data_IF_048823199966
#
_entry.id   IF_048823199966
#
_cell.length_a   1.000
_cell.length_b   1.000
_cell.length_c   1.000
_cell.angle_alpha   90.00
_cell.angle_beta   90.00
_cell.angle_gamma   90.00
#
_symmetry.space_group_name_H-M   'P 1'
#
loop_
_entity.id
_entity.type
_entity.pdbx_description
1 polymer ?
#
# COMPACT_ATOMS: atom_id res chain seq x y z
N UNK A 1 -30.31 34.35 -0.71
CA UNK A 1 -28.63 34.47 -0.41
C UNK A 1 -27.82 33.97 -1.55
N UNK A 2 -27.49 35.21 -2.29
CA UNK A 2 -26.67 35.05 -3.59
C UNK A 2 -25.15 35.23 -2.96
N UNK A 3 -24.66 34.02 -2.70
CA UNK A 3 -23.36 33.86 -1.72
C UNK A 3 -22.46 34.74 -3.38
N UNK A 4 -21.97 35.72 -2.88
CA UNK A 4 -20.63 36.45 -4.26
C UNK A 4 -19.30 35.78 -3.64
N UNK A 5 -18.64 35.05 -4.48
CA UNK A 5 -17.18 34.53 -4.69
C UNK A 5 -16.67 35.67 -4.52
N UNK A 6 -15.98 35.32 -3.47
CA UNK A 6 -15.15 36.45 -2.78
C UNK A 6 -14.33 36.49 -4.02
N UNK A 7 -14.14 38.10 -4.65
CA UNK A 7 -13.04 38.91 -5.78
C UNK A 7 -12.12 37.94 -5.46
N UNK A 8 -10.94 37.16 -6.74
CA UNK A 8 -9.60 36.53 -6.18
C UNK A 8 -8.77 37.99 -5.28
N UNK A 9 -7.82 37.34 -4.81
CA UNK A 9 -7.33 38.39 -3.85
C UNK A 9 -6.39 39.24 -4.89
N UNK A 10 -5.91 40.57 -4.32
CA UNK A 10 -5.81 41.32 -5.35
C UNK A 10 -4.04 41.46 -5.67
N UNK A 11 -3.69 40.81 -4.69
CA UNK A 11 -2.31 40.28 -4.60
C UNK A 11 -2.51 38.53 -4.47
N UNK A 12 -2.60 37.78 -5.20
CA UNK A 12 -2.35 36.06 -5.07
C UNK A 12 -0.83 35.57 -4.52
N UNK A 13 -0.53 35.29 -3.46
CA UNK A 13 0.65 34.95 -3.51
C UNK A 13 1.48 34.13 -4.62
N UNK A 14 2.84 34.66 -5.11
CA UNK A 14 3.40 34.19 -6.17
C UNK A 14 3.67 32.62 -6.05
N UNK A 15 3.09 31.81 -6.32
CA UNK A 15 3.62 30.28 -6.44
C UNK A 15 4.33 30.17 -7.60
N UNK A 16 5.16 29.39 -7.52
CA UNK A 16 6.32 29.03 -8.72
C UNK A 16 5.52 28.35 -9.39
N UNK A 17 5.55 29.22 -10.96
CA UNK A 17 4.92 27.95 -11.60
C UNK A 17 5.58 26.64 -12.62
N UNK A 18 6.80 26.79 -12.05
CA UNK A 18 7.80 25.58 -12.37
C UNK A 18 8.91 25.23 -11.11
N UNK A 19 8.07 24.26 -10.30
CA UNK A 19 8.64 23.85 -9.21
C UNK A 19 9.33 22.31 -9.71
N UNK A 20 10.47 21.59 -10.09
CA UNK A 20 10.93 20.63 -10.32
C UNK A 20 10.61 19.47 -9.28
N UNK A 21 10.80 19.95 -8.05
CA UNK A 21 10.93 19.20 -6.71
C UNK A 21 9.40 19.10 -6.05
N UNK A 22 9.03 18.13 -5.76
CA UNK A 22 7.56 18.28 -4.98
C UNK A 22 7.68 18.95 -3.54
N UNK A 23 8.85 18.75 -3.09
CA UNK A 23 9.10 18.79 -1.35
C UNK A 23 9.50 20.49 -1.15
N UNK A 24 9.28 21.34 -2.28
CA UNK A 24 9.34 22.89 -2.07
C UNK A 24 7.52 23.40 -1.75
N UNK A 25 6.89 22.34 -2.44
CA UNK A 25 5.16 22.81 -2.57
C UNK A 25 4.63 22.41 -0.96
N UNK A 26 4.87 21.39 -0.69
CA UNK A 26 5.13 21.13 0.79
C UNK A 26 5.38 21.66 2.08
N UNK A 27 4.35 22.22 3.13
CA UNK A 27 5.05 23.28 3.94
C UNK A 27 6.73 22.61 4.67
N UNK A 28 7.54 23.56 3.91
CA UNK A 28 8.89 22.88 4.06
C UNK A 28 9.50 23.35 5.42
N UNK A 29 8.93 23.73 6.59
CA UNK A 29 9.79 23.90 8.10
C UNK A 29 9.90 22.39 8.77
N UNK A 30 8.88 21.30 8.07
CA UNK A 30 8.81 20.17 9.05
C UNK A 30 9.53 19.26 8.66
N UNK A 31 10.21 19.11 7.24
CA UNK A 31 11.24 18.21 6.98
C UNK A 31 12.78 18.19 7.38
N UNK A 32 13.24 18.82 8.18
CA UNK A 32 14.20 18.64 8.51
C UNK A 32 14.73 18.41 10.29
N UNK A 33 13.74 18.24 10.58
CA UNK A 33 13.70 17.79 12.30
C UNK A 33 13.71 15.96 11.97
N UNK A 34 14.58 15.29 12.89
CA UNK A 34 14.26 13.96 13.18
C UNK A 34 12.64 14.00 13.79
N UNK A 35 12.16 12.90 12.92
CA UNK A 35 11.04 12.13 12.84
C UNK A 35 10.13 12.00 14.48
N UNK A 36 10.86 11.94 15.44
CA UNK A 36 10.74 11.63 16.42
C UNK A 36 10.36 12.99 17.15
N UNK A 37 11.24 14.43 17.03
CA UNK A 37 10.82 15.45 17.22
C UNK A 37 10.00 16.45 16.72
N UNK A 38 9.69 15.80 15.01
CA UNK A 38 8.23 16.03 14.30
C UNK A 38 7.04 15.57 14.92
N UNK A 39 7.40 13.99 15.25
CA UNK A 39 5.80 13.91 15.54
C UNK A 39 5.67 14.48 16.76
N UNK A 40 6.17 14.55 17.86
CA UNK A 40 6.01 15.03 19.08
C UNK A 40 6.11 16.69 18.96
N UNK A 41 6.64 17.25 18.13
CA UNK A 41 6.05 18.96 18.11
C UNK A 41 4.89 19.25 17.55
N UNK A 42 5.19 18.34 15.92
CA UNK A 42 3.56 18.99 15.61
C UNK A 42 2.37 18.42 16.20
N UNK A 43 2.17 17.24 17.41
CA UNK A 43 1.09 16.99 17.80
C UNK A 43 1.06 17.92 19.07
N UNK A 44 2.00 18.55 19.79
CA UNK A 44 1.52 18.98 20.58
C UNK A 44 1.54 20.97 20.02
N UNK A 45 1.90 20.90 18.97
CA UNK A 45 1.40 22.45 18.26
C UNK A 45 0.09 21.87 17.77
N UNK A 46 -0.11 21.10 17.19
CA UNK A 46 -1.49 20.54 16.69
C UNK A 46 -2.49 20.88 17.84
N UNK A 47 -2.33 20.17 19.03
CA UNK A 47 -2.95 20.01 19.98
C UNK A 47 -3.28 21.77 20.83
N UNK A 48 -1.49 22.34 20.84
CA UNK A 48 -1.77 24.26 20.73
C UNK A 48 -2.82 24.87 19.84
N UNK A 49 -2.76 24.58 18.21
CA UNK A 49 -3.86 24.66 17.39
C UNK A 49 -4.97 24.47 17.85
N UNK A 50 -5.38 22.82 17.67
CA UNK A 50 -6.77 22.79 17.60
C UNK A 50 -7.08 22.81 18.93
N UNK A 51 -8.14 23.38 19.73
CA UNK A 51 -8.71 23.84 20.90
C UNK A 51 -9.04 22.76 21.71
N UNK A 52 -8.15 22.58 22.59
CA UNK A 52 -7.91 21.65 23.61
C UNK A 52 -9.59 21.52 24.69
N UNK A 53 -10.27 22.42 24.37
CA UNK A 53 -11.67 22.31 25.37
C UNK A 53 -12.50 21.54 24.32
N UNK A 54 -12.80 21.32 22.98
CA UNK A 54 -13.18 20.45 22.17
C UNK A 54 -12.87 19.04 22.56
N UNK A 55 -13.70 18.24 23.01
CA UNK A 55 -13.37 16.71 23.19
C UNK A 55 -13.29 16.18 21.95
N UNK A 56 -14.43 16.41 20.90
CA UNK A 56 -14.39 15.54 19.83
C UNK A 56 -12.49 15.79 18.88
N UNK A 57 -11.43 16.83 19.33
CA UNK A 57 -10.73 17.17 18.70
C UNK A 57 -9.41 16.64 19.84
N UNK A 58 -9.94 16.30 20.76
CA UNK A 58 -8.45 15.91 21.31
C UNK A 58 -8.54 14.18 21.62
N UNK A 59 -9.41 13.56 21.72
CA UNK A 59 -9.50 11.95 21.77
C UNK A 59 -8.75 11.36 20.72
N UNK A 60 -8.21 12.22 19.54
CA UNK A 60 -7.79 11.25 18.58
C UNK A 60 -6.08 11.75 18.08
N UNK A 61 -5.70 13.09 18.96
CA UNK A 61 -4.79 12.94 18.61
C UNK A 61 -3.73 12.48 19.97
N UNK A 62 -4.28 12.24 21.36
CA UNK A 62 -3.97 11.68 22.28
C UNK A 62 -4.22 9.77 21.62
N UNK A 63 -4.93 9.21 21.43
CA UNK A 63 -4.79 7.68 20.95
C UNK A 63 -3.75 7.44 19.77
N UNK A 64 -3.43 8.15 19.17
CA UNK A 64 -2.33 8.42 18.63
C UNK A 64 -1.12 8.25 19.03
N UNK A 65 -0.81 9.47 19.95
CA UNK A 65 0.50 9.55 20.83
C UNK A 65 0.61 8.37 21.43
N UNK A 66 -0.41 7.88 22.39
CA UNK A 66 -0.36 6.53 22.99
C UNK A 66 0.38 5.48 22.32
N UNK A 67 -0.54 5.57 21.32
CA UNK A 67 -0.50 3.93 20.12
C UNK A 67 1.34 4.45 20.08
N UNK A 68 1.84 5.25 19.24
CA UNK A 68 3.01 5.34 18.95
C UNK A 68 4.23 5.73 20.06
N UNK A 69 3.58 5.84 21.50
CA UNK A 69 4.55 5.77 22.86
C UNK A 69 4.55 4.02 22.38
N UNK A 70 3.28 3.38 22.44
CA UNK A 70 3.25 2.13 23.20
C UNK A 70 4.08 1.15 22.05
N UNK A 71 3.97 1.83 20.64
CA UNK A 71 4.61 1.04 19.57
C UNK A 71 6.45 1.01 19.77
N UNK A 72 7.26 2.17 19.91
CA UNK A 72 8.24 2.55 20.48
C UNK A 72 8.82 1.53 21.69
N UNK A 73 7.64 1.56 22.44
CA UNK A 73 8.26 0.75 23.94
C UNK A 73 7.99 -0.79 23.47
N UNK A 74 7.36 -1.42 22.54
CA UNK A 74 7.20 -2.61 21.55
C UNK A 74 8.56 -2.94 21.41
N UNK A 75 8.85 -2.28 20.26
CA UNK A 75 9.65 -2.01 19.47
C UNK A 75 11.41 -2.63 20.22
N UNK A 76 11.43 -1.29 21.24
CA UNK A 76 12.63 -1.16 22.26
C UNK A 76 13.00 -2.32 23.12
N UNK A 77 11.65 -3.26 23.34
CA UNK A 77 11.40 -4.32 24.35
C UNK A 77 11.95 -5.50 23.19
N UNK A 78 11.88 -5.84 21.87
CA UNK A 78 12.01 -6.99 20.81
C UNK A 78 13.54 -6.42 20.52
N UNK A 79 14.14 -5.24 20.46
CA UNK A 79 15.50 -5.09 19.39
C UNK A 79 16.08 -4.86 21.02
N UNK A 80 15.55 -5.01 21.92
CA UNK A 80 17.10 -5.12 23.44
C UNK A 80 17.68 -6.50 23.10
N UNK A 81 19.54 -6.12 23.17
CA UNK A 81 20.09 -7.38 23.50
C UNK A 81 20.17 -8.18 24.23
N UNK A 82 19.46 -9.70 23.13
CA UNK A 82 19.03 -10.71 23.77
C UNK A 82 17.45 -10.94 23.71
N UNK A 83 16.96 -10.11 23.46
CA UNK A 83 15.76 -10.72 23.33
C UNK A 83 15.07 -10.13 21.76
N UNK A 84 15.72 -10.12 20.62
CA UNK A 84 15.41 -10.40 19.68
C UNK A 84 15.01 -12.30 18.47
N UNK A 85 13.70 -11.88 18.28
CA UNK A 85 13.26 -13.45 18.60
C UNK A 85 14.04 -14.10 16.95
N UNK A 86 14.91 -14.84 17.07
CA UNK A 86 15.15 -15.70 16.13
C UNK A 86 13.44 -16.37 15.06
N UNK A 87 13.46 -15.53 14.47
CA UNK A 87 12.50 -15.99 13.26
C UNK A 87 12.73 -16.14 12.40
N UNK A 88 12.54 -18.08 12.06
CA UNK A 88 13.28 -19.21 10.99
C UNK A 88 12.06 -19.35 10.08
N UNK A 89 10.84 -19.56 10.93
CA UNK A 89 9.73 -20.21 10.43
C UNK A 89 8.20 -19.18 10.61
N UNK A 90 7.29 -19.68 9.30
CA UNK A 90 6.14 -18.94 8.95
C UNK A 90 5.34 -18.98 10.64
N UNK A 91 5.13 -19.97 11.14
CA UNK A 91 4.37 -19.97 12.29
C UNK A 91 4.88 -19.04 13.42
N UNK A 92 6.15 -18.78 13.56
CA UNK A 92 6.93 -17.88 14.43
C UNK A 92 6.84 -16.43 14.22
N UNK A 93 6.57 -16.08 12.74
CA UNK A 93 6.20 -14.88 12.27
C UNK A 93 4.38 -14.65 12.98
N UNK A 94 3.58 -15.61 12.33
CA UNK A 94 2.24 -15.61 12.58
C UNK A 94 2.12 -15.43 14.42
N UNK A 95 2.39 -16.32 14.98
CA UNK A 95 2.86 -16.17 16.62
C UNK A 95 3.04 -14.64 16.99
N UNK A 96 4.28 -14.27 16.22
CA UNK A 96 4.67 -13.20 16.68
C UNK A 96 3.59 -11.86 16.43
N UNK A 97 3.07 -12.03 15.22
CA UNK A 97 1.87 -11.14 14.67
C UNK A 97 0.91 -11.15 16.06
N UNK A 98 0.14 -12.28 16.12
CA UNK A 98 -0.67 -12.28 17.34
C UNK A 98 -0.24 -12.03 18.77
N UNK A 99 0.95 -11.67 18.90
CA UNK A 99 1.43 -11.20 20.50
C UNK A 99 1.39 -9.87 20.00
N UNK A 100 2.24 -9.32 19.05
CA UNK A 100 1.78 -7.86 19.19
C UNK A 100 0.05 -7.21 19.19
N UNK A 101 -0.73 -7.61 17.74
CA UNK A 101 -1.79 -7.89 17.97
C UNK A 101 -2.82 -7.50 19.49
N UNK A 102 -2.42 -8.71 20.10
CA UNK A 102 -3.10 -8.46 21.74
C UNK A 102 -2.38 -7.52 22.14
N UNK A 103 -1.12 -6.96 22.25
CA UNK A 103 -0.58 -5.91 23.23
C UNK A 103 -1.17 -4.52 22.49
N UNK A 104 -1.99 -4.29 21.35
CA UNK A 104 -2.21 -3.53 20.97
C UNK A 104 -4.17 -3.15 21.60
N UNK A 105 -4.04 -4.66 21.88
CA UNK A 105 -5.43 -4.40 22.79
C UNK A 105 -5.43 -3.91 24.09
N UNK A 106 -4.11 -3.74 24.41
CA UNK A 106 -4.30 -3.57 25.93
C UNK A 106 -4.46 -2.03 26.19
N UNK A 107 -4.86 -1.83 27.40
CA UNK A 107 -5.97 -0.73 27.83
C UNK A 107 -4.55 0.62 27.81
N UNK A 108 -4.64 1.51 26.46
CA UNK A 108 -3.72 2.64 26.67
C UNK A 108 -3.44 3.39 27.87
N UNK A 109 -2.51 3.68 28.35
CA UNK A 109 -2.11 4.65 29.63
C UNK A 109 -2.76 3.50 30.74
N UNK A 110 -2.96 2.49 30.42
CA UNK A 110 -3.57 1.34 31.76
C UNK A 110 -5.08 2.29 32.32
N UNK A 111 -5.77 2.73 31.08
CA UNK A 111 -7.07 3.33 31.39
C UNK A 111 -8.09 3.09 30.65
N UNK A 112 -7.15 3.29 29.66
CA UNK A 112 -8.19 3.37 27.70
C UNK A 112 -7.92 2.35 27.17
N UNK A 113 -9.85 1.47 26.90
CA UNK A 113 -9.56 0.69 26.96
C UNK A 113 -9.67 0.47 25.11
N UNK A 114 -8.40 0.33 24.06
CA UNK A 114 -8.33 0.38 23.11
C UNK A 114 -9.15 -0.82 21.81
N UNK A 115 -10.20 -2.03 22.97
CA UNK A 115 -10.82 -2.41 21.99
C UNK A 115 -12.14 -2.17 21.29
N UNK A 116 -11.90 -0.89 21.45
CA UNK A 116 -13.21 -0.39 20.70
C UNK A 116 -12.29 0.82 19.77
N UNK A 117 -11.63 0.71 19.44
CA UNK A 117 -10.66 1.58 18.57
C UNK A 117 -9.70 0.88 17.42
N UNK A 118 -9.20 -0.24 17.64
CA UNK A 118 -8.73 -0.75 16.82
C UNK A 118 -9.56 -2.37 16.52
N UNK A 119 -10.25 -2.45 15.54
CA UNK A 119 -10.91 -3.63 14.96
C UNK A 119 -9.79 -4.94 13.89
N UNK A 120 -9.80 -5.88 14.15
CA UNK A 120 -9.16 -6.73 13.93
C UNK A 120 -10.11 -7.98 13.09
N UNK A 121 -10.77 -7.42 11.91
CA UNK A 121 -11.85 -7.99 11.06
C UNK A 121 -11.59 -9.50 10.97
N UNK A 122 -10.76 -10.33 10.96
CA UNK A 122 -9.82 -11.74 11.14
C UNK A 122 -10.20 -12.15 12.11
N UNK A 123 -10.19 -11.20 13.50
CA UNK A 123 -10.58 -12.12 14.78
C UNK A 123 -12.48 -12.05 14.77
N UNK A 124 -12.39 -10.47 14.80
CA UNK A 124 -13.87 -10.29 14.86
C UNK A 124 -15.16 -10.40 14.20
N UNK A 125 -14.90 -11.11 13.07
CA UNK A 125 -15.90 -11.29 12.57
C UNK A 125 -15.71 -12.46 11.46
N UNK A 126 -16.90 -13.67 11.99
CA UNK A 126 -16.55 -14.78 11.16
C UNK A 126 -16.33 -15.14 9.85
N UNK A 127 -16.61 -14.07 9.01
CA UNK A 127 -16.52 -13.91 7.50
C UNK A 127 -15.39 -13.93 7.02
N UNK A 128 -14.34 -13.40 8.06
CA UNK A 128 -13.02 -13.38 7.83
C UNK A 128 -11.77 -14.71 8.26
N UNK A 129 -11.65 -15.44 7.34
CA UNK A 129 -10.53 -16.49 8.03
C UNK A 129 -9.28 -16.00 8.69
N UNK A 130 -8.44 -16.90 9.15
CA UNK A 130 -7.09 -16.25 9.38
C UNK A 130 -6.14 -16.90 8.81
N UNK A 131 -5.76 -16.30 7.46
CA UNK A 131 -5.24 -16.86 6.44
C UNK A 131 -3.96 -17.48 7.15
N UNK A 132 -2.79 -16.89 7.77
CA UNK A 132 -2.20 -17.77 8.50
C UNK A 132 -2.34 -19.23 9.60
N UNK A 133 -3.57 -19.39 9.98
CA UNK A 133 -3.90 -20.96 10.14
C UNK A 133 -3.64 -21.49 9.06
N UNK A 134 -3.10 -22.90 9.05
CA UNK A 134 -2.51 -24.02 8.03
C UNK A 134 -2.53 -23.88 7.10
N UNK A 135 -1.58 -22.80 6.69
CA UNK A 135 -0.59 -22.13 5.57
C UNK A 135 -1.48 -21.79 4.50
N UNK A 136 -2.80 -21.56 5.01
CA UNK A 136 -3.93 -21.31 4.16
C UNK A 136 -3.33 -20.12 2.99
N UNK A 137 -2.43 -18.98 3.06
CA UNK A 137 -1.86 -17.95 2.17
C UNK A 137 -1.14 -18.50 1.33
N UNK A 138 -0.96 -19.83 1.57
CA UNK A 138 0.26 -20.61 0.74
C UNK A 138 -1.07 -20.65 -0.86
N UNK A 139 -2.43 -20.84 -0.85
CA UNK A 139 -2.90 -21.43 -1.55
C UNK A 139 -3.32 -20.19 -2.68
N UNK A 140 -3.93 -20.75 -4.03
CA UNK A 140 -4.03 -20.14 -4.80
C UNK A 140 -5.02 -18.90 -4.88
N UNK A 141 -6.23 -19.60 -4.21
CA UNK A 141 -6.99 -18.82 -3.60
C UNK A 141 -7.26 -17.55 -3.01
N UNK A 142 -6.59 -18.17 -1.56
CA UNK A 142 -5.80 -16.64 -1.21
C UNK A 142 -5.45 -15.51 -1.94
N UNK A 143 -4.04 -16.26 -2.98
CA UNK A 143 -3.57 -15.35 -3.39
C UNK A 143 -4.21 -14.58 -4.74
N UNK A 144 -5.30 -15.17 -5.09
CA UNK A 144 -6.09 -14.46 -6.29
C UNK A 144 -7.13 -13.60 -4.99
N UNK A 145 -7.71 -13.68 -4.41
CA UNK A 145 -8.94 -13.07 -3.39
C UNK A 145 -8.42 -11.75 -3.08
N UNK A 146 -7.01 -11.70 -3.11
CA UNK A 146 -6.21 -10.97 -2.77
C UNK A 146 -6.03 -9.55 -3.73
N UNK A 147 -6.36 -10.12 -4.85
CA UNK A 147 -6.39 -8.94 -5.62
C UNK A 147 -7.94 -8.03 -6.03
N UNK A 148 -8.72 -9.31 -5.40
CA UNK A 148 -10.10 -8.50 -5.19
C UNK A 148 -10.68 -7.98 -4.18
N UNK A 149 -10.52 -8.35 -3.22
CA UNK A 149 -10.62 -7.54 -1.90
C UNK A 149 -9.44 -7.68 -0.94
N UNK A 150 -8.33 -8.09 -1.34
CA UNK A 150 -6.76 -7.89 -0.25
C UNK A 150 -6.70 -6.54 -0.43
N UNK A 151 -5.39 -5.92 0.26
CA UNK A 151 -4.54 -4.58 0.12
C UNK A 151 -4.67 -3.93 -1.30
N UNK A 152 -4.17 -4.67 -2.56
CA UNK A 152 -4.10 -3.83 -3.18
C UNK A 152 -5.38 -4.12 -4.44
N UNK A 153 -6.67 -3.75 -4.12
CA UNK A 153 -7.55 -4.26 -5.47
C UNK A 153 -7.45 -3.36 -6.77
N UNK A 154 -6.45 -2.61 -6.60
CA UNK A 154 -6.67 -1.75 -7.77
C UNK A 154 -5.51 -1.67 -9.19
N UNK A 155 -4.75 -3.22 -8.96
CA UNK A 155 -3.75 -3.22 -9.74
C UNK A 155 -4.11 -4.26 -11.05
N UNK A 156 -5.08 -5.14 -10.63
CA UNK A 156 -5.70 -5.98 -11.60
C UNK A 156 -6.51 -5.40 -13.03
N UNK A 157 -6.32 -5.70 -14.41
CA UNK A 157 -7.03 -5.60 -15.13
C UNK A 157 -6.89 -6.25 -16.27
N UNK A 158 -7.99 -6.13 -16.97
CA UNK A 158 -8.39 -7.27 -18.23
C UNK A 158 -7.06 -7.10 -19.07
N UNK A 159 -6.43 -8.32 -19.33
CA UNK A 159 -5.46 -8.46 -20.49
C UNK A 159 -6.16 -8.19 -21.88
N UNK A 160 -5.45 -7.21 -22.83
CA UNK A 160 -5.45 -7.01 -24.37
C UNK A 160 -4.15 -7.48 -25.30
N UNK A 161 -4.59 -8.02 -26.05
CA UNK A 161 -2.99 -8.59 -27.14
C UNK A 161 -3.05 -7.20 -27.82
N UNK A 162 -3.52 -6.15 -27.95
CA UNK A 162 -2.89 -4.63 -28.13
C UNK A 162 -1.72 -4.07 -26.94
N UNK A 163 -1.59 -4.31 -25.91
CA UNK A 163 -1.18 -4.01 -24.58
C UNK A 163 0.09 -3.79 -24.59
N UNK A 164 0.90 -3.10 -24.54
CA UNK A 164 2.34 -2.39 -24.36
C UNK A 164 3.04 -3.77 -23.83
N UNK A 165 2.66 -4.43 -22.66
CA UNK A 165 3.64 -5.42 -21.89
C UNK A 165 3.47 -6.73 -22.70
N UNK A 166 2.06 -7.05 -23.52
CA UNK A 166 2.33 -8.29 -24.44
C UNK A 166 3.61 -8.80 -25.41
N UNK A 167 3.34 -6.81 -26.42
CA UNK A 167 4.45 -6.82 -26.92
C UNK A 167 6.23 -7.12 -26.26
N UNK A 168 6.09 -6.25 -25.59
CA UNK A 168 7.44 -5.07 -25.12
C UNK A 168 8.07 -6.10 -23.99
N UNK A 169 7.51 -7.03 -23.43
CA UNK A 169 8.01 -7.79 -21.67
C UNK A 169 7.56 -9.26 -21.91
N UNK A 170 6.02 -9.99 -22.26
CA UNK A 170 5.72 -11.07 -22.64
C UNK A 170 7.23 -12.26 -22.87
N UNK A 171 7.82 -12.96 -22.64
CA UNK A 171 8.71 -14.11 -22.58
C UNK A 171 7.72 -14.92 -23.57
N UNK A 172 7.48 -14.73 -25.10
CA UNK A 172 7.02 -15.44 -25.60
C UNK A 172 8.31 -17.11 -26.00
N UNK A 173 9.09 -17.41 -25.74
CA UNK A 173 9.86 -18.27 -25.43
C UNK A 173 8.81 -19.46 -24.39
N UNK A 174 8.00 -19.00 -23.52
CA UNK A 174 7.23 -19.81 -22.63
C UNK A 174 5.77 -20.21 -23.57
N UNK A 175 5.20 -21.76 -23.54
CA UNK A 175 4.16 -21.66 -23.91
C UNK A 175 3.18 -21.10 -23.33
N UNK A 176 2.57 -20.07 -23.06
CA UNK A 176 1.08 -19.43 -22.80
C UNK A 176 -0.20 -20.14 -23.31
N UNK A 177 0.02 -21.11 -23.81
CA UNK A 177 -1.33 -21.75 -24.72
C UNK A 177 -1.60 -23.06 -23.90
N UNK A 178 -0.24 -23.88 -23.88
CA UNK A 178 -0.44 -25.04 -22.93
C UNK A 178 -0.80 -24.66 -21.32
N UNK A 179 -0.14 -23.74 -20.85
CA UNK A 179 -0.38 -23.03 -19.57
C UNK A 179 -1.85 -22.58 -19.38
N UNK A 180 -2.33 -22.21 -20.56
CA UNK A 180 -3.84 -21.50 -20.28
C UNK A 180 -4.77 -22.52 -20.43
N UNK A 181 -4.28 -23.59 -21.48
CA UNK A 181 -5.48 -24.94 -21.43
C UNK A 181 -5.37 -25.97 -20.08
N UNK A 182 -4.72 -25.59 -19.15
CA UNK A 182 -4.66 -26.29 -18.25
C UNK A 182 -5.43 -25.87 -17.02
N UNK A 183 -5.26 -24.65 -17.32
CA UNK A 183 -6.44 -23.97 -16.30
C UNK A 183 -7.52 -23.21 -17.21
N UNK A 184 -8.19 -23.55 -18.47
CA UNK A 184 -9.05 -22.74 -19.08
C UNK A 184 -9.33 -23.57 -19.62
N UNK A 185 -9.26 -24.75 -20.15
CA UNK A 185 -9.28 -25.78 -21.51
C UNK A 185 -9.10 -25.14 -22.68
N UNK A 186 -8.89 -24.02 -22.31
CA UNK A 186 -8.82 -22.86 -24.41
C UNK A 186 -7.82 -22.89 -24.63
N UNK A 187 -6.99 -22.05 -25.87
CA UNK A 187 -6.14 -21.23 -25.74
C UNK A 187 -5.85 -20.02 -25.55
N UNK A 188 -4.88 -19.45 -25.32
CA UNK A 188 -4.25 -18.12 -24.71
C UNK A 188 -5.43 -16.85 -25.44
N UNK A 189 -5.05 -17.22 -26.91
CA UNK A 189 -5.83 -15.96 -27.34
C UNK A 189 -7.37 -16.03 -27.32
N UNK A 190 -8.09 -17.17 -27.15
CA UNK A 190 -9.39 -17.47 -27.18
C UNK A 190 -9.82 -16.75 -25.68
N UNK A 191 -9.17 -17.06 -24.85
CA UNK A 191 -9.45 -16.62 -23.42
C UNK A 191 -8.99 -15.40 -23.35
N UNK A 192 -8.09 -14.54 -24.08
CA UNK A 192 -8.08 -13.09 -24.11
C UNK A 192 -8.93 -12.76 -24.75
N UNK A 193 -9.20 -12.84 -26.32
CA UNK A 193 -10.46 -12.06 -26.53
C UNK A 193 -11.65 -12.36 -26.39
N UNK A 194 -11.65 -13.24 -25.39
CA UNK A 194 -13.36 -13.17 -24.73
C UNK A 194 -13.33 -12.54 -23.29
N UNK A 195 -12.24 -11.65 -23.21
CA UNK A 195 -12.27 -11.06 -21.99
C UNK A 195 -12.10 -11.50 -20.74
N UNK A 196 -11.69 -12.94 -20.21
CA UNK A 196 -11.30 -13.68 -19.24
C UNK A 196 -10.25 -13.68 -19.15
N UNK A 197 -9.07 -12.98 -19.16
CA UNK A 197 -8.11 -13.06 -19.32
C UNK A 197 -7.65 -11.93 -18.29
N UNK A 198 -6.88 -11.93 -16.86
CA UNK A 198 -6.36 -10.64 -16.27
C UNK A 198 -4.77 -10.39 -16.31
N UNK A 199 -4.45 -9.63 -15.94
CA UNK A 199 -3.23 -9.33 -15.60
C UNK A 199 -2.79 -8.51 -14.41
N UNK A 200 -1.82 -8.63 -13.97
CA UNK A 200 -1.57 -7.92 -12.66
C UNK A 200 0.41 -7.91 -13.04
N UNK A 201 0.60 -6.51 -12.92
CA UNK A 201 1.64 -6.06 -13.59
C UNK A 201 1.96 -4.79 -12.61
N UNK A 202 3.20 -4.48 -12.52
CA UNK A 202 3.95 -3.16 -11.77
C UNK A 202 5.23 -2.38 -12.88
N UNK A 203 4.64 -1.65 -13.98
CA UNK A 203 5.24 -1.33 -14.95
C UNK A 203 6.06 0.02 -14.16
N UNK A 204 5.92 0.55 -13.04
CA UNK A 204 6.66 1.77 -12.20
C UNK A 204 7.63 1.37 -11.42
N UNK A 205 7.52 -0.22 -10.94
CA UNK A 205 8.72 -1.12 -10.76
C UNK A 205 9.87 -1.46 -11.29
N UNK A 206 9.57 -1.40 -13.19
CA UNK A 206 10.81 -1.99 -13.75
C UNK A 206 11.78 -0.99 -13.84
N UNK A 207 12.69 -1.38 -13.57
CA UNK A 207 14.21 -1.15 -13.48
C UNK A 207 14.41 -0.07 -12.09
N UNK A 208 13.77 -0.51 -11.07
CA UNK A 208 13.58 0.58 -9.65
C UNK A 208 15.41 0.01 -9.21
N UNK A 209 15.44 1.12 -8.56
CA UNK A 209 16.55 1.21 -7.86
C UNK A 209 16.32 0.21 -6.96
N UNK A 210 17.20 -0.46 -6.70
CA UNK A 210 17.08 -1.12 -5.22
C UNK A 210 18.56 -1.23 -4.47
N UNK A 211 18.66 -0.93 -3.36
CA UNK A 211 19.93 -0.45 -2.60
C UNK A 211 20.49 -1.87 -1.82
N UNK A 212 21.58 -1.74 -0.99
CA UNK A 212 22.20 -2.66 -0.17
C UNK A 212 21.23 -2.51 1.29
N UNK A 213 21.12 -3.67 1.55
CA UNK A 213 20.45 -4.03 3.41
C UNK A 213 21.29 -3.32 4.12
N UNK A 214 20.63 -2.43 4.90
CA UNK A 214 21.13 -1.48 6.01
C UNK A 214 21.81 -2.71 7.39
N UNK A 215 21.17 -3.92 7.30
CA UNK A 215 21.88 -5.17 8.33
C UNK A 215 23.05 -6.06 7.01
N UNK A 216 23.47 -5.61 6.46
CA UNK A 216 24.74 -6.31 5.48
C UNK A 216 25.73 -6.47 6.11
N UNK A 217 26.34 -6.22 7.24
CA UNK A 217 27.52 -6.09 8.03
C UNK A 217 26.77 -6.79 9.36
N UNK A 218 25.44 -7.65 9.30
CA UNK A 218 25.48 -8.51 10.47
C UNK A 218 26.03 -9.65 10.41
N UNK A 219 26.22 -10.37 10.82
CA UNK A 219 27.39 -12.24 10.28
C UNK A 219 26.16 -12.78 10.29
N UNK A 220 24.46 -12.75 10.92
CA UNK A 220 23.48 -13.31 11.00
C UNK A 220 22.43 -12.62 10.34
N UNK A 221 22.49 -11.75 9.09
CA UNK A 221 21.75 -11.45 8.02
C UNK A 221 21.64 -12.20 7.13
N UNK A 222 19.62 -11.73 6.90
CA UNK A 222 19.10 -13.08 5.55
C UNK A 222 19.83 -12.08 4.73
N UNK A 223 19.59 -12.99 3.06
CA UNK A 223 20.20 -12.19 1.64
C UNK A 223 18.69 -11.62 1.47
N UNK A 224 18.83 -10.22 1.75
CA UNK A 224 17.42 -9.50 0.90
C UNK A 224 17.66 -9.63 -0.49
N UNK A 225 16.00 -10.01 -0.58
CA UNK A 225 15.75 -10.10 -2.34
C UNK A 225 15.45 -8.56 -2.74
N UNK A 226 16.21 -8.43 -4.16
CA UNK A 226 15.70 -7.56 -4.76
C UNK A 226 13.99 -7.28 -4.96
N UNK A 227 13.57 -6.13 -5.01
CA UNK A 227 12.21 -5.79 -5.92
C UNK A 227 12.32 -6.09 -7.12
N UNK A 228 11.40 -6.52 -8.08
CA UNK A 228 11.47 -6.94 -9.85
C UNK A 228 10.01 -6.34 -9.45
N UNK A 229 9.92 -6.68 -11.22
CA UNK A 229 8.19 -6.13 -11.49
C UNK A 229 7.53 -7.23 -12.21
N UNK A 230 7.07 -8.40 -11.15
CA UNK A 230 6.36 -9.37 -12.21
C UNK A 230 5.42 -9.10 -12.71
N UNK A 231 5.19 -9.85 -13.74
CA UNK A 231 4.27 -9.82 -14.51
C UNK A 231 2.73 -11.54 -14.04
N UNK A 232 1.79 -11.26 -13.97
CA UNK A 232 1.34 -12.31 -13.77
C UNK A 232 -0.35 -12.21 -14.23
N UNK A 233 -0.33 -13.43 -14.75
CA UNK A 233 -1.64 -13.95 -15.90
C UNK A 233 -2.97 -14.87 -15.17
N UNK A 234 -4.26 -14.34 -15.15
CA UNK A 234 -4.97 -15.38 -14.21
C UNK A 234 -6.46 -15.24 -15.21
N UNK A 235 -6.81 -15.93 -15.24
CA UNK A 235 -7.94 -16.82 -16.33
C UNK A 235 -9.46 -16.49 -15.16
N UNK A 236 -10.38 -16.15 -15.55
CA UNK A 236 -11.89 -15.83 -15.24
C UNK A 236 -12.16 -17.28 -15.41
N UNK A 237 -12.35 -18.88 -14.32
CA UNK A 237 -12.82 -19.90 -14.61
C UNK A 237 -13.92 -20.69 -14.25
N UNK A 238 -14.98 -21.19 -15.33
CA UNK A 238 -16.27 -21.84 -14.43
C UNK A 238 -15.40 -22.37 -13.38
N UNK A 239 -16.16 -22.56 -11.81
CA UNK A 239 -15.89 -22.47 -10.63
C UNK A 239 -17.09 -23.12 -9.76
N UNK A 240 -17.38 -24.51 -8.94
CA UNK A 240 -18.72 -24.83 -8.21
C UNK A 240 -18.56 -24.25 -7.13
N UNK A 241 -18.91 -23.35 -6.80
CA UNK A 241 -19.71 -22.55 -5.60
C UNK A 241 -20.06 -23.58 -4.81
N UNK A 242 -19.48 -24.16 -3.88
CA UNK A 242 -19.70 -25.07 -2.90
C UNK A 242 -20.93 -24.52 -1.94
N UNK A 243 -20.85 -23.25 -1.69
CA UNK A 243 -21.38 -22.44 -0.59
C UNK A 243 -22.56 -22.18 -1.50
N UNK A 244 -23.09 -21.90 -2.65
CA UNK A 244 -24.17 -21.22 -3.45
C UNK A 244 -24.73 -22.72 -4.32
N UNK A 245 -23.94 -23.35 -4.57
CA UNK A 245 -24.51 -25.10 -5.25
C UNK A 245 -24.70 -24.06 -7.02
N UNK A 246 -24.36 -23.04 -7.37
CA UNK A 246 -23.75 -22.37 -8.82
C UNK A 246 -22.64 -22.33 -9.23
N UNK A 247 -22.52 -22.59 -10.32
CA UNK A 247 -21.20 -22.30 -11.19
C UNK A 247 -21.00 -20.82 -11.55
N UNK A 248 -20.05 -20.80 -10.67
CA UNK A 248 -19.89 -18.90 -10.80
C UNK A 248 -18.20 -18.93 -11.23
N UNK A 249 -17.70 -18.21 -12.10
CA UNK A 249 -16.33 -17.72 -12.75
C UNK A 249 -15.57 -17.69 -11.25
N UNK A 250 -14.82 -18.42 -11.06
CA UNK A 250 -13.21 -18.16 -9.97
C UNK A 250 -12.11 -17.42 -10.71
N UNK A 251 -11.70 -16.57 -10.75
CA UNK A 251 -10.22 -15.78 -11.29
C UNK A 251 -9.22 -17.09 -10.60
N UNK A 252 -8.44 -17.76 -11.12
CA UNK A 252 -7.28 -18.75 -10.70
C UNK A 252 -5.91 -18.42 -11.82
N UNK A 253 -4.98 -18.46 -10.95
CA UNK A 253 -3.50 -18.05 -11.53
C UNK A 253 -3.23 -19.09 -12.89
N UNK A 254 -2.24 -18.63 -13.82
CA UNK A 254 -1.97 -19.39 -14.84
C UNK A 254 -0.69 -19.87 -14.87
N UNK A 255 0.23 -18.27 -14.78
CA UNK A 255 1.53 -18.25 -14.42
C UNK A 255 2.04 -16.49 -13.86
N UNK A 256 3.25 -16.79 -13.51
CA UNK A 256 4.36 -15.47 -12.94
C UNK A 256 5.33 -15.20 -13.85
N UNK A 257 5.40 -13.97 -14.83
CA UNK A 257 6.71 -14.16 -15.21
C UNK A 257 7.69 -13.29 -14.21
N UNK A 258 8.53 -13.66 -13.95
CA UNK A 258 9.42 -13.37 -12.73
C UNK A 258 10.13 -11.87 -12.33
N UNK A 259 9.87 -11.21 -13.70
CA UNK A 259 10.31 -10.21 -14.13
C UNK A 259 10.06 -9.70 -15.05
N UNK A 260 9.66 -8.34 -15.65
CA UNK A 260 9.32 -7.30 -16.74
C UNK A 260 10.37 -7.33 -17.62
N UNK A 261 11.48 -8.81 -17.93
CA UNK A 261 11.95 -9.05 -19.25
C UNK A 261 11.87 -10.26 -19.86
N UNK A 262 11.65 -9.89 -20.99
CA UNK A 262 11.38 -11.39 -21.97
C UNK A 262 12.12 -12.45 -22.24
N UNK A 263 13.57 -12.55 -21.20
CA UNK A 263 14.18 -13.86 -20.76
C UNK A 263 13.67 -14.22 -19.67
N UNK A 264 13.04 -13.16 -18.72
CA UNK A 264 12.58 -13.91 -17.09
C UNK A 264 11.55 -15.33 -17.15
N UNK A 265 12.49 -15.98 -16.46
CA UNK A 265 11.49 -17.64 -16.08
C UNK A 265 10.49 -16.78 -15.94
N UNK A 266 9.04 -18.00 -16.72
CA UNK A 266 7.89 -18.07 -16.19
C UNK A 266 7.39 -19.28 -15.53
N UNK A 267 6.79 -19.34 -14.19
CA UNK A 267 6.52 -20.52 -13.50
C UNK A 267 4.73 -20.52 -13.34
N UNK A 268 4.21 -21.97 -12.91
CA UNK A 268 2.84 -22.11 -12.95
C UNK A 268 2.75 -22.70 -12.02
N UNK A 269 2.22 -23.03 -11.52
CA UNK A 269 0.79 -23.59 -10.07
C UNK A 269 1.80 -25.12 -10.34
N UNK A 270 2.46 -25.58 -11.33
CA UNK A 270 2.83 -27.23 -11.32
C UNK A 270 4.50 -27.32 -11.72
N UNK A 271 4.68 -25.95 -10.88
CA UNK A 271 6.16 -25.86 -10.69
C UNK A 271 6.99 -25.99 -9.03
N UNK A 272 5.57 -27.21 -8.14
CA UNK A 272 5.89 -27.24 -6.96
C UNK A 272 6.11 -26.25 -5.75
N UNK A 273 7.52 -26.24 -5.50
CA UNK A 273 7.63 -25.18 -4.91
C UNK A 273 7.97 -24.05 -4.93
N UNK A 274 8.71 -23.95 -6.35
CA UNK A 274 9.12 -22.67 -7.20
C UNK A 274 8.09 -22.22 -7.51
N UNK A 275 7.04 -22.18 -7.16
CA UNK A 275 5.48 -21.85 -7.55
C UNK A 275 5.20 -20.78 -6.21
N UNK A 276 4.73 -21.14 -5.15
CA UNK A 276 4.87 -20.30 -4.17
C UNK A 276 6.21 -19.76 -3.76
N UNK A 277 7.57 -19.49 -4.43
CA UNK A 277 8.34 -18.42 -4.21
C UNK A 277 7.61 -17.48 -5.35
N UNK A 278 7.03 -17.56 -6.50
CA UNK A 278 6.77 -16.70 -7.18
C UNK A 278 5.60 -16.17 -7.20
N UNK A 279 4.44 -16.46 -6.36
CA UNK A 279 3.71 -15.81 -5.19
C UNK A 279 4.10 -14.57 -4.77
N UNK A 280 5.31 -15.12 -3.62
CA UNK A 280 5.93 -14.37 -3.14
C UNK A 280 6.45 -13.21 -3.45
N UNK A 281 7.34 -13.36 -4.76
CA UNK A 281 7.79 -12.78 -5.53
C UNK A 281 6.84 -11.46 -6.24
N UNK A 282 5.47 -11.87 -6.23
CA UNK A 282 4.30 -10.93 -6.48
C UNK A 282 3.70 -10.13 -5.51
N UNK A 283 3.69 -10.95 -4.56
CA UNK A 283 3.55 -10.06 -2.61
C UNK A 283 4.44 -8.94 -2.63
N UNK A 284 5.49 -9.49 -2.69
CA UNK A 284 6.96 -8.48 -2.32
C UNK A 284 6.70 -7.28 -3.47
N UNK A 285 6.48 -7.46 -4.73
CA UNK A 285 5.95 -6.30 -5.29
C UNK A 285 4.67 -5.58 -5.27
N UNK A 286 3.95 -6.25 -4.92
CA UNK A 286 2.41 -5.55 -4.55
C UNK A 286 2.73 -4.94 -3.40
N UNK A 287 3.25 -5.67 -2.13
CA UNK A 287 3.37 -4.64 -1.35
C UNK A 287 4.39 -3.41 -1.49
N UNK A 288 5.27 -2.65 -1.98
CA UNK A 288 5.61 -2.12 -2.22
C UNK A 288 4.87 -1.17 -2.84
N UNK A 289 4.13 -1.97 -4.02
CA UNK A 289 3.70 -0.71 -5.19
C UNK A 289 2.64 -0.31 -4.56
N UNK A 290 1.48 -0.74 -3.34
CA UNK A 290 0.36 -0.14 -2.69
C UNK A 290 0.99 0.43 -1.85
N UNK A 291 1.32 0.39 -0.73
CA UNK A 291 1.86 1.05 0.55
C UNK A 291 2.41 2.30 -0.20
N UNK A 292 3.54 2.25 -1.28
CA UNK A 292 3.49 3.72 -2.64
C UNK A 292 2.48 4.74 -2.81
N UNK A 293 2.32 3.86 -4.04
CA UNK A 293 1.45 4.49 -5.04
C UNK A 293 0.40 4.43 -4.40
N UNK A 294 -0.67 3.22 -4.76
CA UNK A 294 -2.06 3.27 -4.18
C UNK A 294 -2.60 3.61 -2.95
N UNK A 295 -1.72 4.21 -1.89
CA UNK A 295 -2.23 4.07 -0.51
C UNK A 295 -1.41 5.66 -0.57
N UNK A 296 -0.21 6.04 -0.64
CA UNK A 296 0.48 6.92 -0.21
C UNK A 296 0.53 8.40 -0.96
N UNK A 297 0.63 8.01 -2.12
CA UNK A 297 0.19 9.21 -3.52
C UNK A 297 -1.04 9.35 -3.70
N UNK A 298 -1.53 8.01 -3.85
CA UNK A 298 -3.08 8.10 -4.47
C UNK A 298 -3.99 8.07 -3.08
N UNK A 299 -4.16 8.52 -2.81
CA UNK A 299 -4.87 8.78 -1.10
C UNK A 299 -4.18 10.28 -0.16
N UNK A 300 -2.79 9.71 0.56
CA UNK A 300 -2.57 10.75 1.04
C UNK A 300 -1.87 11.89 0.96
N UNK A 301 -0.95 11.64 -0.55
CA UNK A 301 -0.38 13.24 -0.72
C UNK A 301 -1.60 13.62 -2.40
N UNK A 302 -1.95 12.83 -2.59
CA UNK A 302 -3.37 13.82 -3.68
C UNK A 302 -4.28 14.45 -2.91
N UNK A 303 -4.75 14.02 -1.66
CA UNK A 303 -6.00 15.04 -1.21
C UNK A 303 -5.18 16.03 -0.27
N UNK A 304 -4.28 16.24 -0.06
CA UNK A 304 -3.33 17.21 0.59
C UNK A 304 -3.45 18.66 -0.06
N UNK A 305 -3.35 18.88 -1.23
CA UNK A 305 -3.41 20.22 -1.80
C UNK A 305 -4.59 20.71 -1.84
N UNK A 306 -5.76 19.86 -2.21
CA UNK A 306 -7.36 20.06 -2.11
C UNK A 306 -7.31 20.82 -0.84
N UNK A 307 -7.36 19.42 0.73
CA UNK A 307 -7.35 20.15 2.24
C UNK A 307 -6.93 21.33 2.28
N UNK A 308 -5.41 21.58 1.35
CA UNK A 308 -4.61 22.91 2.00
C UNK A 308 -5.19 23.94 1.14
N UNK A 309 -5.72 24.26 0.37
CA UNK A 309 -6.80 25.16 -0.60
C UNK A 309 -8.20 25.55 -0.10
N UNK A 310 -8.78 24.05 0.30
CA UNK A 310 -9.67 24.43 1.24
C UNK A 310 -9.45 25.86 2.50
N UNK A 311 -8.76 25.10 2.91
CA UNK A 311 -8.00 26.09 4.48
C UNK A 311 -7.35 27.56 4.30
N UNK A 312 -7.22 27.49 2.81
CA UNK A 312 -6.67 28.96 2.43
C UNK A 312 -7.62 29.83 2.16
N UNK A 313 -8.60 29.34 1.25
CA UNK A 313 -9.38 30.27 0.08
C UNK A 313 -10.35 30.50 0.71
N UNK A 314 -11.49 29.23 1.00
CA UNK A 314 -12.91 29.36 1.61
C UNK A 314 -12.97 29.99 3.43
N UNK A 315 -13.83 30.69 3.34
CA UNK A 315 -14.74 31.06 4.65
C UNK A 315 -14.63 29.75 5.30
N UNK A 316 -14.82 30.24 6.46
CA UNK A 316 -15.23 28.58 7.51
C UNK A 316 -16.56 28.64 8.01
N UNK A 317 -17.46 30.01 7.21
CA UNK A 317 -18.86 29.85 6.46
C UNK A 317 -19.24 29.13 4.96
N UNK A 318 -18.16 29.44 4.69
CA UNK A 318 -18.95 28.69 3.02
C UNK A 318 -19.23 27.57 2.82
N UNK A 319 -20.17 27.20 2.33
CA UNK A 319 -20.66 25.64 2.31
C UNK A 319 -19.55 24.90 1.78
N UNK A 320 -18.78 24.71 0.83
CA UNK A 320 -17.49 23.69 0.21
C UNK A 320 -16.66 23.58 1.76
N UNK A 321 -16.70 24.78 2.20
CA UNK A 321 -15.80 24.76 3.85
C UNK A 321 -16.12 23.90 4.54
N UNK A 322 -17.31 23.83 4.74
CA UNK A 322 -18.31 22.62 6.25
C UNK A 322 -18.22 21.61 5.17
N UNK A 323 -18.51 21.33 3.83
CA UNK A 323 -18.21 20.01 3.34
C UNK A 323 -16.96 19.10 3.44
N UNK A 324 -15.78 19.95 3.07
CA UNK A 324 -14.92 19.36 2.91
C UNK A 324 -13.96 19.08 4.19
N UNK A 325 -14.30 20.21 5.16
CA UNK A 325 -13.88 19.91 6.27
C UNK A 325 -13.66 19.01 7.26
N UNK A 326 -14.76 17.63 7.32
CA UNK A 326 -14.96 16.42 7.64
C UNK A 326 -13.88 15.57 7.00
N UNK A 327 -13.75 15.55 5.88
CA UNK A 327 -12.99 14.92 4.94
C UNK A 327 -11.38 15.32 4.55
N UNK A 328 -11.31 16.39 5.22
CA UNK A 328 -9.77 16.94 5.32
C UNK A 328 -9.03 16.85 6.53
N UNK A 329 -9.84 16.30 7.72
CA UNK A 329 -9.57 17.00 9.29
C UNK A 329 -8.49 15.76 9.20
N UNK A 330 -7.29 16.09 9.80
CA UNK A 330 -6.00 15.60 10.44
C UNK A 330 -5.44 15.32 9.04
N UNK A 331 -5.45 15.53 7.94
CA UNK A 331 -4.69 14.91 6.62
C UNK A 331 -3.21 15.45 6.64
N UNK A 332 -2.97 17.35 6.71
CA UNK A 332 -1.98 17.11 6.99
C UNK A 332 -1.31 16.75 7.74
N UNK A 333 -1.47 16.98 9.15
CA UNK A 333 -1.02 16.43 10.35
C UNK A 333 -0.11 15.23 10.04
N UNK A 334 -0.62 14.32 9.47
CA UNK A 334 -0.87 13.06 9.30
C UNK A 334 0.23 12.98 8.09
N UNK A 335 0.14 13.74 7.19
CA UNK A 335 1.18 13.77 6.09
C UNK A 335 2.75 14.45 6.89
N UNK A 336 2.28 15.46 7.15
CA UNK A 336 3.61 16.53 7.76
C UNK A 336 4.44 14.64 9.15
N UNK A 337 3.75 14.53 9.70
CA UNK A 337 4.45 13.29 10.56
C UNK A 337 4.71 11.87 10.16
N UNK A 338 4.09 11.60 8.91
CA UNK A 338 4.07 10.04 7.81
C UNK A 338 5.80 10.00 7.22
N UNK A 339 5.22 11.73 6.10
CA UNK A 339 6.51 11.02 5.57
C UNK A 339 8.07 10.91 5.57
N UNK A 340 8.37 12.25 6.93
CA UNK A 340 9.69 11.59 7.67
C UNK A 340 9.91 10.24 8.05
N UNK A 341 8.82 9.94 8.95
CA UNK A 341 9.12 8.53 9.33
C UNK A 341 8.56 7.34 7.73
N UNK A 342 8.20 7.74 7.26
CA UNK A 342 8.09 6.33 6.27
C UNK A 342 9.98 6.89 5.20
N UNK A 343 10.20 8.45 4.35
CA UNK A 343 11.33 8.11 3.64
C UNK A 343 12.63 8.90 4.18
N UNK A 344 12.58 8.92 5.59
CA UNK A 344 14.32 9.68 5.75
C UNK A 344 14.92 7.96 5.69
N UNK A 345 16.47 8.47 5.85
CA UNK A 345 17.07 7.46 6.26
C UNK A 345 17.40 6.77 7.29
N UNK A 346 17.20 5.62 7.33
CA UNK A 346 16.88 4.53 8.63
C UNK A 346 15.19 4.60 8.99
N UNK A 347 14.48 5.10 8.06
CA UNK A 347 13.19 5.05 8.75
C UNK A 347 12.51 3.97 7.50
N UNK A 348 11.29 3.87 7.72
CA UNK A 348 10.15 2.44 7.58
C UNK A 348 10.66 1.97 5.91
N UNK A 349 10.52 2.51 5.25
CA UNK A 349 10.66 2.18 3.74
C UNK A 349 12.36 2.11 3.29
N UNK A 350 13.37 2.74 4.28
CA UNK A 350 14.60 1.91 4.12
C UNK A 350 15.10 0.91 4.39
N UNK A 351 13.96 0.09 6.16
CA UNK A 351 14.11 -0.55 6.53
C UNK A 351 13.52 -2.33 6.32
N UNK A 352 12.20 -1.81 5.83
CA UNK A 352 11.19 -3.02 4.88
C UNK A 352 11.47 -3.32 3.90
N UNK A 353 11.96 -2.63 2.99
CA UNK A 353 11.92 -2.64 2.01
C UNK A 353 12.86 -2.64 0.66
N UNK A 354 13.20 -3.28 0.32
CA UNK A 354 14.56 -3.37 -1.23
C UNK A 354 14.77 -2.43 -1.78
N UNK A 355 14.05 -1.93 -2.27
CA UNK A 355 14.08 -0.70 -2.85
C UNK A 355 14.77 0.95 -2.04
N UNK A 356 14.46 0.72 -0.66
CA UNK A 356 15.13 1.58 0.37
C UNK A 356 14.50 3.00 0.09
N UNK A 357 14.95 3.80 0.59
CA UNK A 357 14.43 5.42 0.64
C UNK A 357 13.98 5.77 -0.53
N UNK A 358 15.59 5.69 -1.19
CA UNK A 358 15.72 5.97 -2.40
C UNK A 358 15.31 5.98 -3.30
N UNK A 359 15.52 4.50 -3.79
CA UNK A 359 13.84 3.70 -4.52
C UNK A 359 12.64 3.64 -3.93
N UNK A 360 12.04 4.25 -3.31
CA UNK A 360 10.86 4.63 -2.46
C UNK A 360 10.42 6.04 -3.20
N UNK A 361 11.35 6.91 -3.19
CA UNK A 361 11.34 8.01 -3.75
C UNK A 361 11.33 8.45 -4.97
N UNK A 362 12.31 7.37 -5.76
CA UNK A 362 12.05 7.24 -7.20
C UNK A 362 11.20 6.32 -7.52
N UNK A 363 10.11 5.29 -7.01
CA UNK A 363 8.95 4.97 -7.35
C UNK A 363 7.83 5.94 -7.04
N UNK A 364 7.57 6.93 -5.78
CA UNK A 364 6.66 7.72 -5.79
C UNK A 364 6.92 9.02 -6.86
N UNK A 365 8.08 9.00 -7.65
CA UNK A 365 7.82 10.35 -8.40
C UNK A 365 7.66 10.05 -10.17
N UNK A 366 8.23 8.56 -9.80
CA UNK A 366 7.63 8.38 -11.18
C UNK A 366 5.77 8.04 -11.19
N UNK A 367 5.56 7.39 -10.40
CA UNK A 367 3.91 7.40 -10.24
C UNK A 367 3.15 9.29 -10.36
N UNK A 368 3.77 9.95 -9.56
CA UNK A 368 2.76 11.51 -9.70
C UNK A 368 3.12 11.92 -10.61
N UNK A 369 4.22 11.43 -11.64
CA UNK A 369 4.41 12.11 -13.23
C UNK A 369 3.39 11.39 -14.18
N UNK A 370 2.90 9.98 -13.68
CA UNK A 370 1.75 9.53 -14.50
C UNK A 370 0.52 9.48 -13.67
N UNK A 371 0.17 9.87 -12.59
CA UNK A 371 -1.22 9.89 -12.03
C UNK A 371 -1.82 11.67 -12.59
N UNK A 372 -2.67 11.23 -13.15
CA UNK A 372 -3.62 12.11 -13.68
C UNK A 372 -5.48 12.37 -12.43
N UNK A 373 -6.35 13.61 -12.73
CA UNK A 373 -7.16 13.46 -12.35
C UNK A 373 -8.22 12.22 -12.86
N UNK A 374 -8.07 11.30 -13.65
CA UNK A 374 -9.03 10.53 -14.00
C UNK A 374 -8.64 9.03 -13.01
N UNK A 375 -7.84 8.79 -12.53
CA UNK A 375 -7.64 7.94 -11.52
C UNK A 375 -8.26 8.35 -10.43
N UNK A 376 -9.05 9.34 -10.07
CA UNK A 376 -9.87 9.61 -9.07
C UNK A 376 -11.26 8.90 -9.41
N UNK A 377 -11.55 8.99 -11.05
CA UNK A 377 -12.72 8.41 -11.19
C UNK A 377 -13.10 6.47 -11.01
N UNK A 378 -13.19 6.38 -10.33
CA UNK A 378 -13.69 4.94 -9.96
C UNK A 378 -14.43 4.01 -10.77
N UNK A 379 -15.51 4.94 -11.02
CA UNK A 379 -16.52 4.04 -11.93
C UNK A 379 -15.63 3.72 -13.44
N UNK A 380 -15.01 4.39 -14.14
CA UNK A 380 -13.95 4.37 -15.32
C UNK A 380 -12.85 3.62 -14.63
N UNK A 381 -12.38 3.39 -14.19
CA UNK A 381 -11.25 2.42 -13.68
C UNK A 381 -11.71 1.10 -13.30
N UNK A 382 -13.06 0.93 -13.47
CA UNK A 382 -13.62 -0.50 -12.86
C UNK A 382 -13.66 -1.10 -14.40
N UNK A 383 -14.19 -0.38 -15.74
CA UNK A 383 -14.38 -0.41 -16.67
C UNK A 383 -13.16 -0.82 -17.64
#
# INVERSE_FOLDING_TARGET
MIYKLTSPLENPPEFPTNTNNLIEAVAAPVLNQPSDVVVVTSLIEGIKTYNIKNPFTFTWPFLWLGNALRNKKLEAQYLAPGNVPNLTTYDGYAAFLDEYREKQREKLFGIFPMKNFMHYPLVEDPSFEDITWSNRWQSDEVFTQQRLAGLNPMSLRILSMDDSIVNDYFNWAFNWDEAMREVSGSSFIEMVNSGKVFVLDYPLLQGITNIEDIEVNDPNHRPMRKTVSPITVFASVPSGNAYTGKSENTLKPVAIQMDMDKDAAVLTPNNGSKWLMAKEEVQRADIVYVEIIEHLLKTHLLMEPICTIMHRTFSKLHPLYQLFYPHCKYLAVTNSVGVPALFDENEYLHILFSIGNTGSINLLNKGYKEMTWEDTNFEENLK
#
